data_IF_233333107864
#
_entry.id   IF_233333107864
#
_cell.length_a   1.000
_cell.length_b   1.000
_cell.length_c   1.000
_cell.angle_alpha   90.00
_cell.angle_beta   90.00
_cell.angle_gamma   90.00
#
_symmetry.space_group_name_H-M   'P 1'
#
loop_
_entity.id
_entity.type
_entity.pdbx_description
1 polymer ?
#
# COMPACT_ATOMS: atom_id res chain seq x y z
N UNK A 1 4.56 26.37 -4.33
CA UNK A 1 4.44 25.46 -3.70
C UNK A 1 3.29 24.43 -3.26
N UNK A 2 3.69 23.15 -3.55
CA UNK A 2 3.08 21.84 -3.39
C UNK A 2 2.45 21.79 -1.88
N UNK A 3 1.27 21.69 -1.09
CA UNK A 3 1.27 21.23 -0.20
C UNK A 3 1.41 19.91 0.27
N UNK A 4 2.32 19.74 1.05
CA UNK A 4 2.51 18.27 1.61
C UNK A 4 1.35 17.19 2.16
N UNK A 5 1.24 16.35 1.69
CA UNK A 5 -0.42 15.70 2.71
C UNK A 5 0.19 15.12 3.94
N UNK A 6 0.20 15.16 5.45
CA UNK A 6 0.81 14.01 5.92
C UNK A 6 -0.59 13.26 6.31
N UNK A 7 -0.10 11.99 6.23
CA UNK A 7 -0.64 10.82 6.04
C UNK A 7 -0.85 10.38 7.63
N UNK A 8 -0.36 10.53 8.60
CA UNK A 8 -0.13 11.09 9.91
C UNK A 8 -1.52 10.68 10.53
N UNK A 9 -2.27 9.80 11.26
CA UNK A 9 -3.53 9.68 11.81
C UNK A 9 -4.73 9.71 11.55
N UNK A 10 -4.64 9.96 9.94
CA UNK A 10 -5.57 10.05 8.99
C UNK A 10 -6.13 8.42 9.05
N UNK A 11 -5.94 7.36 9.97
CA UNK A 11 -6.68 6.08 9.96
C UNK A 11 -7.47 6.09 10.95
N UNK A 12 -7.33 6.96 11.95
CA UNK A 12 -8.19 7.02 13.74
C UNK A 12 -9.84 7.04 13.16
N UNK A 13 -10.41 5.47 13.57
CA UNK A 13 -11.62 5.75 13.31
C UNK A 13 -12.24 6.96 14.60
N UNK A 14 -13.06 7.95 14.01
CA UNK A 14 -13.92 8.34 14.22
C UNK A 14 -15.24 7.25 15.50
N UNK A 15 -15.32 7.90 16.45
CA UNK A 15 -15.45 7.39 17.82
C UNK A 15 -17.02 7.23 18.09
N UNK A 16 -17.84 6.21 16.70
CA UNK A 16 -19.29 6.16 17.68
C UNK A 16 -19.47 4.43 16.98
N UNK A 17 -19.51 3.51 18.03
CA UNK A 17 -19.74 2.12 17.56
C UNK A 17 -21.13 2.21 18.00
N UNK A 18 -22.40 1.57 17.26
CA UNK A 18 -23.84 0.88 17.74
C UNK A 18 -23.93 -0.55 16.97
N UNK A 19 -23.81 -1.03 17.92
CA UNK A 19 -24.03 -2.50 17.11
C UNK A 19 -25.23 -2.39 16.15
N UNK A 20 -25.08 -2.70 15.20
CA UNK A 20 -26.40 -3.19 14.10
C UNK A 20 -25.28 -4.40 12.93
N UNK A 21 -26.34 -4.92 13.38
CA UNK A 21 -26.01 -6.74 12.50
C UNK A 21 -26.23 -5.86 11.32
N UNK A 22 -24.74 -5.85 10.42
CA UNK A 22 -25.14 -5.41 8.83
C UNK A 22 -25.10 -7.07 8.29
N UNK A 23 -25.91 -7.29 7.26
CA UNK A 23 -26.43 -8.39 6.45
C UNK A 23 -25.68 -8.31 5.08
N UNK A 24 -24.55 -8.86 4.91
CA UNK A 24 -23.59 -8.94 4.13
C UNK A 24 -24.30 -8.73 2.59
N UNK A 25 -23.72 -7.70 1.73
CA UNK A 25 -24.03 -7.23 1.07
C UNK A 25 -24.40 -8.22 -0.29
N UNK A 26 -24.93 -8.70 -0.90
CA UNK A 26 -25.22 -9.61 -2.16
C UNK A 26 -24.36 -8.92 -3.31
N UNK A 27 -23.32 -9.73 -3.62
CA UNK A 27 -22.03 -9.27 -4.73
C UNK A 27 -22.67 -9.53 -5.73
N UNK A 28 -23.51 -8.12 -6.36
CA UNK A 28 -24.10 -8.34 -8.09
C UNK A 28 -22.80 -8.25 -8.97
N UNK A 29 -22.57 -9.37 -9.79
CA UNK A 29 -21.24 -8.67 -10.61
C UNK A 29 -22.29 -7.63 -11.47
N UNK A 30 -21.51 -6.44 -11.38
CA UNK A 30 -22.14 -5.01 -12.66
C UNK A 30 -21.61 -5.69 -14.03
N UNK A 31 -22.82 -5.50 -14.86
CA UNK A 31 -22.56 -5.50 -16.13
C UNK A 31 -21.72 -4.65 -16.69
N UNK A 32 -20.76 -4.92 -17.85
CA UNK A 32 -19.90 -4.35 -18.92
C UNK A 32 -20.07 -2.73 -19.09
N UNK A 33 -21.34 -1.74 -18.87
CA UNK A 33 -21.99 -1.34 -18.96
C UNK A 33 -22.61 -0.41 -18.13
N UNK A 34 -21.87 -0.42 -16.96
CA UNK A 34 -22.27 -0.03 -15.95
C UNK A 34 -22.00 1.75 -15.88
N UNK A 35 -23.08 2.71 -15.43
CA UNK A 35 -22.71 3.82 -15.56
C UNK A 35 -21.40 4.39 -14.64
N UNK A 36 -20.77 5.34 -14.79
CA UNK A 36 -19.90 5.89 -14.54
C UNK A 36 -20.18 6.34 -13.14
N UNK A 37 -19.84 6.06 -11.80
CA UNK A 37 -19.51 6.29 -10.58
C UNK A 37 -18.47 6.88 -10.22
N UNK A 38 -18.91 8.15 -9.22
CA UNK A 38 -18.05 9.29 -9.14
C UNK A 38 -19.13 9.47 -7.15
N UNK A 39 -18.30 9.23 -6.79
CA UNK A 39 -18.31 9.52 -4.96
C UNK A 39 -17.55 10.19 -3.77
N UNK A 40 -17.86 10.50 -2.81
CA UNK A 40 -16.69 10.81 -2.16
C UNK A 40 -17.28 10.16 -0.33
N UNK A 41 -15.62 10.23 0.08
CA UNK A 41 -16.28 9.70 1.26
C UNK A 41 -14.95 10.08 2.34
N UNK A 42 -14.77 10.27 3.66
CA UNK A 42 -13.70 10.69 4.35
C UNK A 42 -12.80 11.54 3.32
N UNK A 43 -13.16 12.91 2.63
CA UNK A 43 -12.08 13.43 1.96
C UNK A 43 -11.45 12.43 0.52
N UNK A 44 -12.04 11.90 -0.03
CA UNK A 44 -11.57 10.48 -0.81
C UNK A 44 -12.35 11.00 -1.93
N UNK A 45 -11.96 10.87 -3.01
CA UNK A 45 -12.95 10.81 -3.80
C UNK A 45 -12.98 9.74 -4.92
N UNK A 46 -13.76 8.92 -5.21
CA UNK A 46 -13.77 7.71 -5.70
C UNK A 46 -14.20 7.84 -7.01
N UNK A 47 -13.98 7.24 -8.51
CA UNK A 47 -14.24 7.18 -9.68
C UNK A 47 -13.79 5.82 -10.34
N UNK A 48 -14.96 5.52 -10.86
CA UNK A 48 -14.87 4.16 -11.66
C UNK A 48 -14.06 4.79 -13.21
N UNK A 49 -13.90 6.00 -13.80
CA UNK A 49 -13.31 5.40 -15.22
C UNK A 49 -11.74 6.08 -14.60
N UNK A 50 -12.20 7.63 -14.20
CA UNK A 50 -10.62 8.29 -14.21
C UNK A 50 -9.74 8.14 -12.48
N UNK A 51 -10.14 7.34 -11.74
CA UNK A 51 -9.60 6.87 -10.73
C UNK A 51 -8.25 5.68 -11.30
N UNK A 52 -7.10 5.78 -10.53
CA UNK A 52 -6.56 4.51 -10.37
C UNK A 52 -6.26 3.40 -8.74
N UNK A 53 -6.80 2.42 -9.13
CA UNK A 53 -6.39 1.36 -8.41
C UNK A 53 -5.29 0.74 -7.85
N UNK A 54 -5.22 1.24 -5.98
CA UNK A 54 -4.53 1.30 -5.39
C UNK A 54 -4.18 -0.50 -5.36
N UNK A 55 -3.17 -0.73 -5.09
CA UNK A 55 -2.28 -2.48 -4.90
C UNK A 55 -2.54 -3.08 -3.79
N UNK A 56 -2.66 -2.22 -3.12
CA UNK A 56 -3.11 -2.86 -1.63
C UNK A 56 -4.34 -2.74 -0.94
N UNK A 57 -5.42 -1.78 -1.23
CA UNK A 57 -6.71 -1.22 -0.61
C UNK A 57 -7.64 -1.88 -1.69
N UNK A 58 -7.13 -1.76 -2.81
CA UNK A 58 -7.92 -1.89 -3.91
C UNK A 58 -9.04 -0.91 -4.27
N UNK A 59 -8.88 0.49 -3.83
CA UNK A 59 -9.65 1.13 -4.11
C UNK A 59 -9.34 1.95 -5.08
N UNK A 60 -10.67 2.51 -6.22
CA UNK A 60 -10.23 3.14 -7.31
C UNK A 60 -10.22 4.49 -6.72
N UNK A 61 -9.33 5.61 -7.03
CA UNK A 61 -9.61 7.19 -6.13
C UNK A 61 -8.98 7.78 -6.97
N UNK A 62 -9.03 9.12 -7.20
CA UNK A 62 -8.08 10.13 -8.10
C UNK A 62 -6.92 10.94 -7.32
N UNK A 63 -7.36 10.68 -6.19
CA UNK A 63 -6.03 10.93 -5.18
C UNK A 63 -4.57 10.92 -6.27
N UNK A 64 -3.21 11.31 -5.40
CA UNK A 64 -2.05 11.02 -6.44
C UNK A 64 -1.53 9.35 -6.07
N UNK A 65 -1.19 8.63 -6.52
CA UNK A 65 -0.53 7.27 -6.89
C UNK A 65 0.87 7.60 -7.26
N UNK A 66 1.55 6.69 -6.91
CA UNK A 66 3.17 6.64 -7.18
C UNK A 66 2.75 4.90 -8.61
N UNK A 67 3.14 5.10 -9.61
CA UNK A 67 2.93 3.93 -10.53
C UNK A 67 4.21 3.37 -11.09
N UNK A 68 4.55 1.96 -10.83
CA UNK A 68 5.50 1.39 -10.48
C UNK A 68 6.58 1.56 -12.15
N UNK A 69 7.64 1.51 -12.60
CA UNK A 69 8.61 1.97 -13.38
C UNK A 69 9.60 0.56 -13.84
N UNK A 70 9.60 -0.26 -12.83
CA UNK A 70 10.06 -1.62 -12.85
C UNK A 70 9.86 -3.29 -13.17
N UNK A 71 10.91 -3.15 -14.15
CA UNK A 71 11.04 -4.46 -15.37
C UNK A 71 9.34 -5.27 -14.93
N UNK A 72 9.16 -5.72 -14.17
CA UNK A 72 8.50 -6.74 -13.66
C UNK A 72 6.67 -6.22 -14.00
N UNK A 73 6.78 -5.30 -13.74
CA UNK A 73 5.36 -4.42 -14.31
C UNK A 73 5.62 -3.38 -15.76
N UNK A 74 6.85 -3.04 -16.18
CA UNK A 74 6.78 -2.84 -17.37
C UNK A 74 6.56 -3.45 -18.89
N UNK A 75 5.85 -2.49 -19.38
CA UNK A 75 4.74 -3.13 -20.56
C UNK A 75 3.00 -3.76 -20.46
N UNK A 76 3.53 -4.08 -18.78
CA UNK A 76 1.63 -4.72 -18.11
C UNK A 76 0.22 -3.80 -18.63
N UNK A 77 -0.67 -3.96 -19.32
CA UNK A 77 -1.67 -3.01 -19.17
C UNK A 77 -1.78 -2.09 -18.08
N UNK A 78 -1.75 -2.59 -17.14
CA UNK A 78 -1.95 -2.12 -15.83
C UNK A 78 -0.81 -2.21 -15.12
N UNK A 79 0.24 -1.27 -14.98
CA UNK A 79 1.34 -1.40 -13.86
C UNK A 79 0.44 -1.39 -12.51
N UNK A 80 1.08 -1.65 -11.35
CA UNK A 80 0.94 -1.67 -10.20
C UNK A 80 0.56 -0.05 -9.43
N UNK A 81 0.12 0.60 -9.22
CA UNK A 81 0.00 1.72 -8.19
C UNK A 81 -0.01 1.57 -6.81
N UNK A 82 0.09 2.70 -6.05
CA UNK A 82 -0.26 2.72 -4.85
C UNK A 82 -0.90 4.14 -4.59
N UNK A 83 -1.71 3.98 -3.60
CA UNK A 83 -2.04 5.27 -3.15
C UNK A 83 -0.93 5.73 -1.92
N UNK A 84 -1.31 7.42 -1.53
CA UNK A 84 0.42 7.73 -0.36
C UNK A 84 0.30 7.11 0.94
N UNK A 85 -1.81 6.77 1.19
CA UNK A 85 -1.86 6.38 2.46
C UNK A 85 -1.43 4.85 2.90
N UNK A 86 -1.53 3.91 1.36
CA UNK A 86 -1.19 2.59 1.15
C UNK A 86 0.17 1.93 1.18
N UNK A 87 1.03 2.96 0.52
CA UNK A 87 2.86 3.68 0.19
C UNK A 87 3.33 3.74 1.93
N UNK A 88 2.94 4.64 2.92
CA UNK A 88 3.50 5.10 3.92
C UNK A 88 3.53 3.85 5.12
N UNK A 89 1.90 3.31 4.89
CA UNK A 89 1.67 2.17 5.88
C UNK A 89 2.44 1.09 5.72
N UNK A 90 2.32 0.85 4.61
CA UNK A 90 2.85 -0.57 4.44
C UNK A 90 4.49 -0.68 3.66
N UNK A 91 5.08 0.50 3.43
CA UNK A 91 6.52 0.25 3.20
C UNK A 91 7.13 1.23 3.58
N UNK A 92 6.56 2.37 4.19
CA UNK A 92 7.27 2.91 4.97
C UNK A 92 7.90 4.06 3.95
N UNK A 93 7.16 4.47 2.83
CA UNK A 93 7.76 5.38 1.75
C UNK A 93 6.41 6.67 1.61
N UNK A 94 7.59 8.31 1.25
CA UNK A 94 6.60 9.02 1.20
C UNK A 94 6.15 9.29 -0.23
N UNK A 95 5.02 9.44 -0.93
CA UNK A 95 4.12 9.72 -2.37
C UNK A 95 5.28 10.75 -2.71
N UNK A 96 5.07 11.64 -2.61
CA UNK A 96 5.73 12.50 -3.19
C UNK A 96 6.84 12.45 -3.74
N UNK A 97 8.15 12.29 -3.06
CA UNK A 97 9.50 11.73 -2.61
C UNK A 97 9.17 10.50 -4.20
N UNK A 98 8.08 9.20 -4.05
CA UNK A 98 8.15 8.70 -4.51
C UNK A 98 7.64 8.81 -6.40
N UNK A 99 6.66 9.74 -6.66
CA UNK A 99 6.57 10.46 -7.54
C UNK A 99 7.83 10.92 -7.97
N UNK A 100 8.18 12.00 -7.43
CA UNK A 100 9.87 13.21 -7.55
C UNK A 100 10.64 11.89 -8.34
N UNK A 101 10.97 10.73 -7.96
CA UNK A 101 12.16 9.86 -8.33
C UNK A 101 11.73 9.55 -9.56
N UNK A 102 10.58 10.03 -10.42
CA UNK A 102 10.40 9.01 -11.46
C UNK A 102 11.06 7.38 -11.88
N UNK A 103 11.31 6.84 -11.09
CA UNK A 103 12.39 5.51 -11.02
C UNK A 103 11.91 4.45 -10.43
N UNK A 104 10.66 4.89 -9.21
CA UNK A 104 10.08 4.04 -8.20
C UNK A 104 9.78 2.71 -8.36
N UNK A 105 10.43 2.25 -8.12
CA UNK A 105 9.88 0.19 -8.30
C UNK A 105 8.85 -0.17 -7.13
N UNK A 106 8.16 -1.02 -7.42
CA UNK A 106 7.43 -1.37 -6.67
C UNK A 106 7.71 -2.37 -5.63
N UNK A 107 7.12 -2.83 -4.52
CA UNK A 107 7.20 -3.98 -3.56
C UNK A 107 7.36 -4.90 -4.34
N UNK A 108 6.39 -5.60 -5.63
CA UNK A 108 6.64 -6.71 -6.48
C UNK A 108 7.66 -7.05 -6.65
N UNK A 109 7.87 -5.93 -7.98
CA UNK A 109 9.14 -6.17 -8.67
C UNK A 109 10.57 -5.94 -8.05
N UNK A 110 10.75 -5.55 -7.01
CA UNK A 110 12.03 -5.37 -5.75
C UNK A 110 12.26 -6.98 -5.29
N UNK A 111 11.37 -7.61 -5.38
CA UNK A 111 11.34 -9.46 -4.82
C UNK A 111 11.75 -9.06 -3.46
N UNK A 112 13.21 -9.61 -3.17
CA UNK A 112 13.63 -9.40 -1.44
C UNK A 112 14.50 -8.32 -0.99
N UNK A 113 14.19 -8.16 -0.15
CA UNK A 113 15.36 -6.18 0.45
C UNK A 113 16.15 -7.64 1.59
N UNK A 114 16.35 -8.99 1.46
CA UNK A 114 17.00 -9.66 2.11
C UNK A 114 16.73 -10.71 3.33
N UNK A 115 17.06 -10.61 4.50
CA UNK A 115 16.68 -11.77 5.71
C UNK A 115 15.45 -11.48 6.14
N UNK A 116 14.84 -12.43 6.11
CA UNK A 116 13.20 -12.28 7.07
C UNK A 116 12.20 -11.31 5.79
N UNK A 117 12.56 -11.40 4.53
CA UNK A 117 11.73 -10.64 3.56
C UNK A 117 12.03 -11.78 2.17
N UNK A 118 11.04 -12.17 2.28
CA UNK A 118 10.64 -13.54 1.11
C UNK A 118 10.40 -12.55 -0.20
N UNK A 119 9.29 -11.64 -0.29
CA UNK A 119 9.12 -10.40 -0.96
C UNK A 119 8.52 -9.30 -0.07
N UNK A 120 9.23 -8.30 -0.99
CA UNK A 120 8.68 -7.24 -0.24
C UNK A 120 7.16 -6.61 -0.63
N UNK A 121 6.76 -7.28 -1.21
CA UNK A 121 4.82 -7.30 -1.34
C UNK A 121 4.27 -7.77 -0.21
N UNK A 122 3.72 -6.91 0.70
CA UNK A 122 2.45 -7.39 1.69
C UNK A 122 1.84 -7.69 1.59
N UNK A 123 1.04 -7.72 0.44
CA UNK A 123 -0.56 -7.62 0.04
C UNK A 123 -0.51 -9.16 0.46
N UNK A 124 -1.98 -9.90 0.69
CA UNK A 124 -2.54 -10.86 0.58
C UNK A 124 -2.59 -12.20 -0.58
N UNK A 125 -2.71 -11.32 -1.76
CA UNK A 125 -2.51 -12.12 -2.86
C UNK A 125 -0.88 -12.72 -3.40
N UNK A 126 -0.06 -11.39 -2.84
CA UNK A 126 1.44 -12.00 -3.45
C UNK A 126 2.18 -12.66 -2.16
N UNK A 127 1.38 -12.88 -0.75
CA UNK A 127 2.12 -13.71 -0.10
C UNK A 127 1.08 -15.21 0.17
N UNK A 128 0.32 -14.85 -0.19
CA UNK A 128 -0.30 -16.63 -0.71
C UNK A 128 0.75 -17.33 -1.76
N UNK A 129 0.77 -16.30 -2.50
CA UNK A 129 1.76 -16.85 -4.17
C UNK A 129 3.15 -17.40 -3.03
N UNK A 130 3.38 -16.77 -2.58
CA UNK A 130 5.16 -17.27 -1.52
C UNK A 130 4.46 -18.18 -0.55
N UNK A 131 3.55 -18.48 -0.53
CA UNK A 131 3.56 -19.35 0.69
C UNK A 131 3.09 -19.24 1.94
N UNK A 132 3.02 -17.54 2.18
CA UNK A 132 3.06 -16.90 3.50
C UNK A 132 1.74 -16.77 3.53
N UNK A 133 1.51 -16.49 5.05
CA UNK A 133 0.11 -16.22 5.43
C UNK A 133 -0.42 -15.05 5.27
N UNK A 134 -1.71 -14.56 4.49
CA UNK A 134 -2.16 -13.24 4.17
C UNK A 134 -1.89 -12.05 5.76
N UNK A 135 -1.51 -10.73 5.02
CA UNK A 135 -1.56 -9.58 6.05
C UNK A 135 -2.48 -8.77 6.25
N UNK A 136 -2.98 -8.77 7.14
CA UNK A 136 -4.36 -8.02 7.47
C UNK A 136 -4.07 -6.62 7.70
N UNK A 137 -4.96 -6.32 8.17
CA UNK A 137 -4.83 -4.52 8.74
C UNK A 137 -4.13 -4.40 9.93
N UNK A 138 -2.78 -4.04 9.67
CA UNK A 138 -1.38 -4.62 11.03
C UNK A 138 -1.16 -3.50 11.05
N UNK A 139 -1.40 -2.17 10.35
CA UNK A 139 -0.45 -1.00 11.34
C UNK A 139 -0.13 -0.39 12.44
N UNK A 140 -1.53 -0.30 13.24
CA UNK A 140 -1.84 -0.06 14.29
C UNK A 140 -0.73 -1.49 15.32
N UNK A 141 -0.74 -2.59 15.16
CA UNK A 141 0.38 -3.33 15.38
C UNK A 141 1.81 -3.28 15.28
N UNK A 142 2.36 -2.76 14.28
CA UNK A 142 3.41 -2.28 13.82
C UNK A 142 3.64 -0.87 14.66
N UNK A 143 3.33 0.11 15.05
CA UNK A 143 3.35 0.86 15.90
C UNK A 143 3.34 1.09 17.20
N UNK A 144 2.81 -0.06 17.37
CA UNK A 144 2.53 -0.59 18.99
C UNK A 144 3.74 -1.06 19.40
N UNK A 145 4.37 -1.59 18.43
CA UNK A 145 6.09 -2.28 18.27
C UNK A 145 7.18 -1.54 18.36
N UNK A 146 6.65 0.01 17.88
CA UNK A 146 7.62 0.66 17.20
C UNK A 146 8.23 0.94 15.89
N UNK A 147 7.28 0.17 15.33
CA UNK A 147 7.36 0.41 13.59
C UNK A 147 6.21 1.62 12.83
N UNK A 148 6.74 2.39 12.07
CA UNK A 148 5.94 3.28 11.02
C UNK A 148 4.76 2.46 10.27
N UNK A 149 5.55 1.22 10.01
CA UNK A 149 5.12 0.43 8.54
C UNK A 149 5.18 -0.98 8.33
N UNK A 150 4.36 -1.72 8.09
CA UNK A 150 4.13 -3.21 8.69
C UNK A 150 5.44 -3.67 7.76
N UNK A 151 5.80 -3.53 6.60
CA UNK A 151 6.90 -4.34 6.11
C UNK A 151 8.17 -4.54 7.26
N UNK A 152 8.27 -3.52 7.84
CA UNK A 152 9.73 -3.75 8.88
C UNK A 152 9.35 -4.58 9.61
N UNK A 153 8.05 -4.05 10.67
CA UNK A 153 7.61 -4.67 11.32
C UNK A 153 7.66 -6.67 10.97
N UNK A 154 7.64 -7.15 9.76
CA UNK A 154 7.37 -8.18 9.23
C UNK A 154 8.74 -8.97 9.20
N UNK A 155 9.79 -7.84 8.82
CA UNK A 155 10.99 -8.33 9.08
C UNK A 155 11.39 -8.65 10.25
N UNK A 156 11.39 -7.65 11.16
CA UNK A 156 11.91 -7.46 12.38
C UNK A 156 11.18 -9.01 13.66
N UNK A 157 9.80 -9.28 12.51
CA UNK A 157 9.27 -10.60 13.43
C UNK A 157 9.80 -11.88 13.30
N UNK A 158 10.62 -12.11 12.02
CA UNK A 158 11.40 -12.90 11.57
C UNK A 158 13.07 -12.94 11.94
N UNK A 159 13.38 -11.96 12.21
CA UNK A 159 15.20 -11.32 12.22
C UNK A 159 15.28 -11.24 13.46
N UNK A 160 14.55 -10.12 14.19
CA UNK A 160 14.62 -9.79 15.54
C UNK A 160 15.20 -8.06 15.48
N UNK A 161 15.46 -8.16 14.02
CA UNK A 161 16.37 -6.93 13.68
C UNK A 161 15.70 -5.21 13.60
N UNK A 162 16.05 -4.05 14.33
CA UNK A 162 15.16 -3.27 14.67
C UNK A 162 14.98 -2.20 13.32
N UNK A 163 14.08 -1.05 13.87
CA UNK A 163 13.59 -0.58 11.90
C UNK A 163 14.62 0.47 11.51
N UNK A 164 15.55 0.71 12.11
CA UNK A 164 16.55 1.47 11.55
C UNK A 164 17.73 1.04 10.46
N UNK A 165 17.88 -0.69 11.26
CA UNK A 165 18.85 -1.89 11.02
C UNK A 165 18.41 -2.25 9.03
N UNK A 166 16.83 -2.07 9.55
CA UNK A 166 16.40 -2.73 7.68
C UNK A 166 16.40 -1.54 7.39
N UNK A 167 15.76 -0.22 7.81
CA UNK A 167 15.68 0.97 6.93
C UNK A 167 17.31 0.77 5.97
N UNK A 168 18.13 1.32 6.29
CA UNK A 168 19.39 0.94 6.24
C UNK A 168 19.71 -0.05 5.07
N UNK A 169 19.67 -0.67 5.45
CA UNK A 169 19.98 -2.15 4.60
C UNK A 169 18.68 -1.94 2.97
N UNK A 170 17.35 -1.82 3.42
CA UNK A 170 16.81 -1.26 2.00
C UNK A 170 17.61 -0.37 0.93
N UNK A 171 18.48 0.85 1.76
CA UNK A 171 19.16 1.38 1.02
C UNK A 171 20.22 1.60 0.40
N UNK A 172 20.60 0.06 0.70
CA UNK A 172 22.38 -0.61 0.25
C UNK A 172 21.27 -1.22 -1.72
N UNK A 173 20.25 -0.99 -1.71
CA UNK A 173 19.57 -1.61 -3.23
C UNK A 173 19.64 -0.30 -4.06
N UNK A 174 19.21 -0.82 -5.20
CA UNK A 174 19.22 0.70 -6.48
C UNK A 174 18.01 1.04 -6.59
N UNK A 175 16.92 0.12 -6.01
CA UNK A 175 15.62 0.71 -5.68
C UNK A 175 15.33 1.59 -4.72
N UNK A 176 16.45 1.57 -3.81
CA UNK A 176 15.87 2.32 -2.42
C UNK A 176 16.87 3.31 -2.15
N UNK A 177 17.52 3.63 -3.25
CA UNK A 177 18.11 5.58 -3.84
C UNK A 177 17.46 6.42 -3.99
N UNK A 178 16.30 6.12 -3.68
CA UNK A 178 15.93 7.93 -4.20
C UNK A 178 15.10 8.56 -3.58
#
# INVERSE_FOLDING_TARGET
>A
DVKKVDYFGMDEPGHEAGDRRVRAPRVVRATSNAPRAVFSVGGRVYDSELGVTCHWCRQKTVETHVTCTGAGCSGARLPLAFCGMCLSNRHGEDIDDAVASGCWECPRCRGSCGDGCVTCCNCGPCRKKAGLTPTHQMIQLARAHGFDNVHDYLVHRETGEDAETIAERKLTFPWGKW
#
